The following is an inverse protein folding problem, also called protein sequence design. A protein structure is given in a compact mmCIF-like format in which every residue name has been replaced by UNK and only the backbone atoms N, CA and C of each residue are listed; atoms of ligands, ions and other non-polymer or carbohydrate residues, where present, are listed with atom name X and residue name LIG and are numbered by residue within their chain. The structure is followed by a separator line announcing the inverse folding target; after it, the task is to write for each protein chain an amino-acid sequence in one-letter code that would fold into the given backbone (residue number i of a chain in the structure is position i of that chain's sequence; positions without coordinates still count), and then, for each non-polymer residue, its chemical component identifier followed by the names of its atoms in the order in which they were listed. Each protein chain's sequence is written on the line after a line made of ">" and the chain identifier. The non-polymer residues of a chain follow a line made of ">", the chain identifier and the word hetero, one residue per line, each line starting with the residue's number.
data_IF_405581524971
#
_entry.id   IF_405581524971
#
_cell.length_a   1.000
_cell.length_b   1.000
_cell.length_c   1.000
_cell.angle_alpha   90.00
_cell.angle_beta   90.00
_cell.angle_gamma   90.00
#
_symmetry.space_group_name_H-M   'P 1'
#
loop_
_entity.id
_entity.type
_entity.pdbx_description
1 polymer ?
#
# COMPACT_ATOMS: atom_id res chain seq x y z
N UNK A 1 -8.83 -35.62 -17.66
CA UNK A 1 -7.96 -34.81 -16.45
C UNK A 1 -7.34 -34.03 -17.47
N UNK A 2 -7.72 -33.04 -18.10
CA UNK A 2 -7.50 -32.09 -18.98
C UNK A 2 -7.70 -30.65 -18.42
N UNK A 3 -6.69 -29.71 -18.25
CA UNK A 3 -6.55 -28.07 -18.25
C UNK A 3 -7.11 -27.54 -17.22
N UNK A 4 -5.96 -27.63 -16.39
CA UNK A 4 -5.88 -26.54 -15.15
C UNK A 4 -5.03 -25.49 -15.33
N UNK A 5 -4.12 -25.90 -16.88
CA UNK A 5 -3.11 -24.96 -16.98
C UNK A 5 -3.14 -23.55 -17.58
N UNK A 6 -4.64 -23.22 -18.24
CA UNK A 6 -4.88 -22.25 -18.48
C UNK A 6 -6.16 -21.06 -17.99
N UNK A 7 -5.50 -20.25 -17.12
CA UNK A 7 -6.45 -19.20 -16.40
C UNK A 7 -5.66 -18.02 -16.03
N UNK A 8 -4.35 -18.77 -15.58
CA UNK A 8 -3.65 -17.94 -14.17
C UNK A 8 -3.05 -16.95 -14.71
N UNK A 9 -2.82 -16.32 -15.60
CA UNK A 9 -1.96 -15.15 -16.04
C UNK A 9 -3.24 -13.58 -16.04
N UNK A 10 -4.55 -13.96 -16.14
CA UNK A 10 -5.34 -12.64 -16.13
C UNK A 10 -6.14 -12.61 -14.84
N UNK A 11 -6.08 -13.52 -13.97
CA UNK A 11 -7.06 -13.59 -12.83
C UNK A 11 -5.92 -13.36 -11.65
N UNK A 12 -4.81 -13.65 -11.73
CA UNK A 12 -3.60 -13.28 -10.56
C UNK A 12 -3.17 -11.87 -10.55
N UNK A 13 -3.22 -11.27 -11.79
CA UNK A 13 -3.11 -9.67 -11.60
C UNK A 13 -4.23 -8.80 -11.02
N UNK A 14 -5.84 -9.57 -11.59
CA UNK A 14 -6.79 -8.74 -10.65
C UNK A 14 -6.97 -8.97 -9.37
N UNK A 15 -6.34 -10.24 -8.71
CA UNK A 15 -6.61 -10.31 -7.28
C UNK A 15 -5.09 -9.64 -7.02
N UNK A 16 -3.71 -9.51 -7.62
CA UNK A 16 -3.12 -8.63 -6.57
C UNK A 16 -3.05 -7.14 -6.80
N UNK A 17 -4.09 -6.64 -7.61
CA UNK A 17 -4.89 -4.88 -7.92
C UNK A 17 -5.83 -5.24 -6.36
N UNK A 18 -6.79 -5.81 -6.67
CA UNK A 18 -7.66 -6.00 -5.54
C UNK A 18 -6.94 -6.01 -4.16
N UNK A 19 -5.67 -6.92 -3.53
CA UNK A 19 -5.44 -7.12 -2.70
C UNK A 19 -4.38 -5.43 -2.00
N UNK A 20 -4.09 -5.23 -3.33
CA UNK A 20 -3.08 -3.25 -3.32
C UNK A 20 -4.24 -2.16 -2.66
N UNK A 21 -5.29 -2.73 -3.18
CA UNK A 21 -6.28 -1.50 -3.32
C UNK A 21 -6.75 -1.41 -1.46
N UNK A 22 -7.17 -2.73 -1.43
CA UNK A 22 -7.37 -3.45 -0.10
C UNK A 22 -6.95 -2.86 1.47
N UNK A 23 -5.11 -3.12 0.88
CA UNK A 23 -4.06 -2.40 2.17
C UNK A 23 -4.48 -0.94 1.27
N UNK A 24 -4.09 -0.28 0.94
CA UNK A 24 -4.55 0.95 0.37
C UNK A 24 -5.90 1.63 1.68
N UNK A 25 -7.03 1.27 1.49
CA UNK A 25 -8.14 1.87 2.05
C UNK A 25 -7.55 1.40 3.86
N UNK A 26 -7.19 -0.23 3.62
CA UNK A 26 -6.91 0.06 5.32
C UNK A 26 -5.98 1.04 5.78
N UNK A 27 -4.73 1.18 5.48
CA UNK A 27 -4.15 2.43 5.63
C UNK A 27 -4.44 3.91 5.41
N UNK A 28 -5.14 3.99 4.73
CA UNK A 28 -6.25 5.40 4.88
C UNK A 28 -7.26 5.17 5.89
N UNK A 29 -7.93 4.26 6.46
CA UNK A 29 -8.83 4.38 7.42
C UNK A 29 -7.72 4.44 9.07
N UNK A 30 -6.73 3.61 8.84
CA UNK A 30 -6.21 3.51 10.06
C UNK A 30 -5.27 5.30 10.25
N UNK A 31 -4.82 5.84 9.44
CA UNK A 31 -4.49 7.41 9.16
C UNK A 31 -5.35 8.23 9.83
N UNK A 32 -6.72 7.85 9.05
CA UNK A 32 -7.96 9.16 9.53
C UNK A 32 -8.09 8.73 11.16
N UNK A 33 -7.87 7.44 11.60
CA UNK A 33 -8.17 7.42 13.08
C UNK A 33 -7.03 7.67 13.66
N UNK A 34 -5.84 7.97 13.14
CA UNK A 34 -4.69 8.20 14.28
C UNK A 34 -5.10 10.04 14.00
N UNK A 35 -5.30 10.24 12.69
CA UNK A 35 -5.76 11.63 12.41
C UNK A 35 -6.69 12.18 13.89
N UNK A 36 -7.92 11.76 13.44
CA UNK A 36 -9.27 11.93 14.58
C UNK A 36 -9.33 11.63 16.23
N UNK A 37 -8.22 11.00 16.62
CA UNK A 37 -8.07 10.41 17.90
C UNK A 37 -6.74 10.85 18.60
N UNK A 38 -5.75 10.91 17.94
CA UNK A 38 -3.99 11.73 18.37
C UNK A 38 -3.66 12.32 17.77
N UNK A 39 -4.58 13.34 16.53
CA UNK A 39 -4.53 14.14 15.65
C UNK A 39 -3.34 14.03 14.77
N UNK A 40 -3.76 15.51 13.69
CA UNK A 40 -2.98 15.55 12.39
C UNK A 40 -1.47 15.26 12.41
N UNK A 41 -0.72 15.90 13.29
CA UNK A 41 0.32 15.78 13.33
C UNK A 41 0.97 14.69 13.74
N UNK A 42 -0.12 14.04 14.34
CA UNK A 42 0.31 12.27 14.81
C UNK A 42 0.56 11.00 13.45
N UNK A 43 -0.89 11.90 12.64
CA UNK A 43 -0.78 11.08 11.27
C UNK A 43 0.43 11.58 10.56
N UNK A 44 0.44 12.64 10.20
CA UNK A 44 1.42 12.38 9.37
C UNK A 44 3.05 12.27 9.85
N UNK A 45 3.64 12.05 11.14
CA UNK A 45 4.61 11.35 11.79
C UNK A 45 4.89 10.12 11.70
N UNK A 46 3.42 9.41 11.51
CA UNK A 46 3.71 8.31 11.07
C UNK A 46 3.06 7.45 9.79
N UNK A 47 2.75 8.03 8.97
CA UNK A 47 2.95 8.26 7.53
C UNK A 47 4.54 8.53 7.66
N UNK A 48 5.51 9.34 7.52
CA UNK A 48 6.68 9.64 7.55
C UNK A 48 7.48 8.35 8.37
N UNK A 49 6.95 7.97 9.35
CA UNK A 49 8.54 6.83 9.89
C UNK A 49 7.56 5.27 9.22
N UNK A 50 6.56 5.67 8.17
CA UNK A 50 6.32 4.20 7.48
C UNK A 50 6.91 4.59 6.18
N UNK A 51 7.26 5.65 5.76
CA UNK A 51 8.32 5.90 4.16
C UNK A 51 9.54 5.45 4.68
N UNK A 52 9.83 5.77 5.75
CA UNK A 52 11.02 6.09 6.02
C UNK A 52 11.47 4.19 6.33
N UNK A 53 10.96 3.77 6.92
CA UNK A 53 10.64 1.98 7.36
C UNK A 53 10.81 1.53 6.36
N UNK A 54 9.72 2.16 5.14
CA UNK A 54 9.86 1.50 3.26
C UNK A 54 11.78 1.35 2.57
N UNK A 55 11.61 2.62 2.90
CA UNK A 55 12.87 3.22 2.38
C UNK A 55 14.34 2.66 2.80
N UNK A 56 14.39 1.86 3.96
CA UNK A 56 15.12 1.73 4.86
C UNK A 56 15.71 0.42 5.00
N UNK A 57 14.40 -0.84 4.29
CA UNK A 57 13.95 -2.14 4.14
C UNK A 57 13.64 -2.44 5.95
N UNK A 58 13.69 -1.67 6.60
CA UNK A 58 12.77 -1.97 7.86
C UNK A 58 11.49 -2.91 7.81
N UNK A 59 10.36 -2.58 6.37
CA UNK A 59 9.48 -3.08 6.41
C UNK A 59 10.23 -3.96 4.53
N UNK A 60 9.83 -5.58 4.89
CA UNK A 60 10.58 -6.10 3.99
C UNK A 60 10.12 -6.11 2.56
N UNK A 61 11.26 -5.53 1.63
CA UNK A 61 10.90 -4.97 0.16
C UNK A 61 10.91 -5.90 -0.06
N UNK A 62 12.02 -7.21 0.05
CA UNK A 62 12.45 -8.37 -0.52
C UNK A 62 10.89 -9.01 -1.37
N UNK A 63 9.82 -8.67 -0.61
CA UNK A 63 8.67 -9.42 -1.16
C UNK A 63 8.22 -8.79 -2.87
N UNK A 64 8.38 -7.50 -3.15
CA UNK A 64 8.20 -6.71 -3.99
C UNK A 64 9.05 -7.14 -5.00
N UNK A 65 10.16 -7.92 -5.14
CA UNK A 65 10.78 -8.69 -6.35
C UNK A 65 11.37 -7.49 -7.49
N UNK A 66 10.50 -6.68 -7.87
CA UNK A 66 10.31 -5.77 -9.37
C UNK A 66 10.42 -4.62 -8.64
N UNK A 67 11.31 -3.86 -8.97
CA UNK A 67 11.90 -2.12 -8.69
C UNK A 67 10.46 -1.21 -8.62
N UNK A 68 9.84 -1.76 -9.91
CA UNK A 68 8.40 -0.83 -10.32
C UNK A 68 7.37 -1.36 -9.38
N UNK A 69 7.36 -2.43 -8.59
CA UNK A 69 6.19 -2.13 -8.43
C UNK A 69 6.33 -1.89 -6.75
N UNK A 70 7.68 -1.81 -6.36
CA UNK A 70 8.35 -0.94 -5.21
C UNK A 70 7.74 0.69 -5.54
N UNK A 71 7.98 0.95 -6.17
CA UNK A 71 7.81 2.78 -6.66
C UNK A 71 6.40 2.52 -6.84
N UNK A 72 5.40 2.11 -7.22
CA UNK A 72 3.87 2.00 -7.03
C UNK A 72 3.68 1.91 -5.67
N UNK A 73 4.11 1.17 -4.65
CA UNK A 73 3.74 1.13 -2.70
C UNK A 73 3.80 2.08 -2.63
N UNK A 74 5.42 2.80 -2.72
CA UNK A 74 5.98 4.26 -2.28
C UNK A 74 4.65 5.09 -2.55
N UNK A 75 4.84 5.35 -4.52
CA UNK A 75 3.62 6.38 -4.55
C UNK A 75 2.46 6.22 -4.12
N UNK A 76 1.44 5.47 -3.37
CA UNK A 76 0.62 4.97 -2.66
C UNK A 76 -0.08 5.67 -1.59
N UNK A 77 1.41 5.25 -0.84
CA UNK A 77 1.24 5.62 0.30
C UNK A 77 2.23 7.12 0.74
N UNK A 78 2.61 7.70 -0.26
CA UNK A 78 2.73 9.15 -0.70
C UNK A 78 1.75 10.02 -0.50
N UNK A 79 0.46 9.35 -1.05
CA UNK A 79 -0.41 10.30 -1.87
C UNK A 79 -1.79 9.97 -0.37
N UNK A 80 -1.42 8.82 0.48
CA UNK A 80 -2.68 8.77 1.89
C UNK A 80 -2.66 10.37 2.53
N UNK A 81 -3.55 10.46 2.50
CA UNK A 81 -4.20 12.15 3.63
C UNK A 81 -3.83 13.19 2.87
N UNK A 82 -3.12 13.16 1.30
CA UNK A 82 -3.36 13.85 0.60
C UNK A 82 -4.75 14.47 -0.39
N UNK A 83 -5.78 13.89 0.14
CA UNK A 83 -7.19 13.59 -0.45
C UNK A 83 -7.54 14.70 0.35
N UNK A 84 -6.83 15.72 -0.14
CA UNK A 84 -8.26 17.33 -0.60
C UNK A 84 -9.34 16.69 -1.05
N UNK A 85 -10.22 17.03 -0.57
CA UNK A 85 -11.50 17.03 -0.73
C UNK A 85 -11.60 16.76 -2.68
N UNK A 86 -13.00 15.65 -2.79
CA UNK A 86 -13.28 15.76 -4.57
C UNK A 86 -14.92 15.23 -3.80
#
# INVERSE_FOLDING_TARGET
>A
MTDETENVSGTGMEQIKIVLNSIYLCLSFAMKHIAENEGEASAATFKAKMLEALKNGDIDMALLEESRTYEFVVSKIEALGNTSDS
#
